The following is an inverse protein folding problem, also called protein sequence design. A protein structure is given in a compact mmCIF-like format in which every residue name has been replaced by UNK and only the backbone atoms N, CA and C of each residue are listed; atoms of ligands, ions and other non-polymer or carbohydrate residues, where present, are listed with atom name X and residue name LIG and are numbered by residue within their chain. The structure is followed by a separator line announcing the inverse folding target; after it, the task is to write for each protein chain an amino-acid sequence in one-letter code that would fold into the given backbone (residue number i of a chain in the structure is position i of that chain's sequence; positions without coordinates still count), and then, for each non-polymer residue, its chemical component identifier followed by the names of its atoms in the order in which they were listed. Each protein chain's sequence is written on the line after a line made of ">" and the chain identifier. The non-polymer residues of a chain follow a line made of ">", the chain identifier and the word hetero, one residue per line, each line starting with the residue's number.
data_IF_457752688220
#
_entry.id   IF_457752688220
#
_cell.length_a   1.000
_cell.length_b   1.000
_cell.length_c   1.000
_cell.angle_alpha   90.00
_cell.angle_beta   90.00
_cell.angle_gamma   90.00
#
_symmetry.space_group_name_H-M   'P 1'
#
loop_
_entity.id
_entity.type
_entity.pdbx_description
1 polymer ?
#
# COMPACT_ATOMS: atom_id res chain seq x y z
N UNK A 1 24.31 -25.90 -73.65
CA UNK A 1 23.50 -26.60 -72.44
C UNK A 1 23.76 -26.81 -71.11
N UNK A 2 24.73 -25.81 -70.67
CA UNK A 2 25.74 -25.83 -69.62
C UNK A 2 25.60 -24.15 -68.61
N UNK A 3 24.75 -23.74 -69.22
CA UNK A 3 24.32 -22.60 -68.98
C UNK A 3 23.33 -22.22 -67.70
N UNK A 4 21.84 -23.09 -67.71
CA UNK A 4 21.36 -23.52 -67.25
C UNK A 4 21.12 -24.10 -65.71
N UNK A 5 21.99 -25.06 -65.50
CA UNK A 5 21.81 -25.84 -64.43
C UNK A 5 22.76 -25.19 -63.32
N UNK A 6 23.36 -23.78 -63.05
CA UNK A 6 23.69 -22.80 -62.66
C UNK A 6 22.90 -21.92 -62.18
N UNK A 7 21.58 -21.83 -62.36
CA UNK A 7 20.63 -20.84 -61.93
C UNK A 7 20.02 -21.92 -60.90
N UNK A 8 19.75 -22.68 -60.83
CA UNK A 8 19.11 -23.87 -59.95
C UNK A 8 19.84 -23.72 -58.65
N UNK A 9 21.09 -23.85 -58.40
CA UNK A 9 21.90 -23.93 -57.66
C UNK A 9 22.20 -22.99 -56.70
N UNK A 10 22.00 -21.87 -57.02
CA UNK A 10 21.41 -20.41 -55.77
C UNK A 10 20.29 -20.16 -55.26
N UNK A 11 19.26 -21.08 -55.16
CA UNK A 11 18.12 -21.02 -54.53
C UNK A 11 18.01 -22.12 -53.44
N UNK A 12 19.08 -22.74 -52.77
CA UNK A 12 19.20 -23.59 -51.74
C UNK A 12 19.61 -22.88 -50.70
N UNK A 13 19.92 -21.32 -50.71
CA UNK A 13 20.62 -20.94 -49.51
C UNK A 13 19.77 -20.09 -49.05
N UNK A 14 18.49 -20.18 -48.93
CA UNK A 14 18.14 -19.11 -47.64
C UNK A 14 17.56 -20.06 -46.88
N UNK A 15 18.18 -20.15 -45.81
CA UNK A 15 17.99 -21.20 -44.65
C UNK A 15 17.75 -19.81 -43.40
N UNK A 16 16.09 -19.79 -43.83
CA UNK A 16 15.33 -18.48 -42.91
C UNK A 16 15.61 -18.62 -41.52
N UNK A 17 16.72 -17.68 -41.03
CA UNK A 17 16.70 -17.32 -39.92
C UNK A 17 15.82 -16.99 -39.02
N UNK A 18 14.24 -17.58 -38.96
CA UNK A 18 13.21 -17.02 -38.29
C UNK A 18 14.11 -16.59 -36.92
N UNK A 19 14.06 -15.08 -36.44
CA UNK A 19 13.97 -14.94 -35.38
C UNK A 19 13.11 -15.74 -34.34
N UNK A 20 14.51 -16.77 -33.37
CA UNK A 20 13.51 -17.23 -31.88
C UNK A 20 13.50 -16.05 -31.48
N UNK A 21 12.01 -15.04 -31.93
CA UNK A 21 11.25 -14.67 -31.00
C UNK A 21 11.49 -15.66 -29.57
N UNK A 22 11.67 -15.05 -28.36
CA UNK A 22 12.00 -15.28 -27.34
C UNK A 22 10.10 -15.69 -26.38
N UNK A 23 9.51 -16.72 -27.37
CA UNK A 23 8.38 -16.96 -26.97
C UNK A 23 8.22 -16.91 -25.34
N UNK A 24 7.98 -16.59 -24.77
CA UNK A 24 7.82 -16.47 -23.28
C UNK A 24 7.02 -17.54 -22.59
N UNK A 25 7.67 -18.76 -22.78
CA UNK A 25 7.03 -20.26 -22.33
C UNK A 25 5.98 -20.28 -20.79
N UNK A 26 5.22 -20.80 -20.94
CA UNK A 26 4.27 -20.99 -19.26
C UNK A 26 5.12 -20.71 -18.55
N UNK A 27 6.75 -21.71 -18.60
CA UNK A 27 7.63 -21.92 -17.18
C UNK A 27 7.77 -20.46 -16.83
N UNK A 28 8.39 -19.72 -18.16
CA UNK A 28 8.76 -18.13 -18.09
C UNK A 28 8.20 -17.26 -17.04
N UNK A 29 6.89 -17.30 -17.79
CA UNK A 29 5.94 -16.45 -16.75
C UNK A 29 5.69 -16.41 -15.51
N UNK A 30 5.61 -18.36 -15.16
CA UNK A 30 5.57 -18.73 -13.75
C UNK A 30 6.84 -17.99 -12.89
N UNK A 31 7.86 -18.11 -13.33
CA UNK A 31 8.99 -17.99 -12.62
C UNK A 31 9.19 -16.32 -12.57
N UNK A 32 8.46 -15.65 -13.37
CA UNK A 32 8.85 -13.84 -12.94
C UNK A 32 7.34 -13.55 -12.38
N UNK A 33 6.49 -14.52 -12.27
CA UNK A 33 5.48 -14.39 -11.17
C UNK A 33 6.39 -14.79 -9.82
N UNK A 34 6.88 -15.62 -9.87
CA UNK A 34 7.63 -16.20 -8.38
C UNK A 34 8.46 -15.18 -7.99
N UNK A 35 9.24 -14.22 -9.09
CA UNK A 35 10.15 -13.51 -8.54
C UNK A 35 9.44 -12.36 -8.04
N UNK A 36 8.15 -11.82 -8.61
CA UNK A 36 7.45 -10.80 -7.97
C UNK A 36 6.82 -11.06 -6.79
N UNK A 37 6.43 -12.39 -6.49
CA UNK A 37 5.77 -13.24 -5.25
C UNK A 37 6.96 -12.97 -3.88
N UNK A 38 8.11 -13.25 -4.46
CA UNK A 38 9.17 -12.91 -3.36
C UNK A 38 9.01 -11.66 -3.03
N UNK A 39 9.54 -10.25 -3.80
CA UNK A 39 9.22 -8.87 -3.37
C UNK A 39 7.67 -8.98 -3.26
N UNK A 40 6.92 -9.41 -2.62
CA UNK A 40 5.77 -9.35 -2.25
C UNK A 40 4.74 -8.18 -3.17
N UNK A 41 5.37 -8.15 -4.14
CA UNK A 41 3.94 -7.73 -5.16
C UNK A 41 3.26 -8.83 -5.93
N UNK A 42 2.08 -8.69 -4.58
CA UNK A 42 1.17 -10.09 -5.08
C UNK A 42 0.12 -9.60 -6.16
N UNK A 43 -0.26 -8.33 -6.44
CA UNK A 43 -1.19 -8.07 -7.62
C UNK A 43 -0.44 -8.38 -8.94
N UNK A 44 0.47 -8.12 -8.95
CA UNK A 44 1.12 -8.41 -10.31
C UNK A 44 1.96 -9.80 -10.85
N UNK A 45 2.04 -10.46 -9.68
CA UNK A 45 2.46 -11.65 -9.72
C UNK A 45 1.33 -12.72 -9.61
N UNK A 46 0.19 -12.52 -9.50
CA UNK A 46 -1.34 -12.53 -9.50
C UNK A 46 -1.75 -12.56 -10.68
N UNK A 47 -1.53 -11.73 -11.77
CA UNK A 47 -1.61 -11.29 -13.06
C UNK A 47 -0.45 -12.32 -14.33
N UNK A 48 0.36 -12.59 -13.37
CA UNK A 48 1.00 -13.03 -14.34
C UNK A 48 0.79 -15.02 -13.94
N UNK A 49 0.28 -15.13 -13.00
CA UNK A 49 0.03 -16.85 -12.64
C UNK A 49 -1.30 -17.14 -13.35
N UNK A 50 -2.59 -15.95 -13.46
CA UNK A 50 -3.40 -16.43 -14.41
C UNK A 50 -2.91 -16.01 -15.89
N UNK A 51 -2.21 -15.88 -16.03
CA UNK A 51 -1.89 -15.75 -17.54
C UNK A 51 -1.05 -17.53 -17.85
N UNK A 52 -0.30 -17.51 -16.51
CA UNK A 52 -0.02 -19.21 -16.51
C UNK A 52 -1.23 -20.01 -16.75
N UNK A 53 -1.70 -19.60 -15.98
CA UNK A 53 -3.20 -20.97 -15.98
C UNK A 53 -4.02 -20.50 -16.78
N UNK A 54 -4.29 -19.14 -18.08
CA UNK A 54 -5.01 -19.38 -19.03
C UNK A 54 -4.64 -20.34 -19.79
N UNK A 55 -2.73 -20.07 -19.91
CA UNK A 55 -2.26 -20.83 -20.95
C UNK A 55 -2.19 -22.53 -20.92
N UNK A 56 -2.28 -23.02 -19.40
CA UNK A 56 -2.20 -24.29 -19.19
C UNK A 56 -2.73 -24.18 -18.02
N UNK A 57 -3.87 -24.79 -17.35
CA UNK A 57 -4.93 -24.98 -16.85
C UNK A 57 -4.82 -25.93 -15.46
N UNK A 58 -3.82 -26.77 -15.99
CA UNK A 58 -3.20 -27.60 -15.04
C UNK A 58 -1.48 -27.87 -14.64
N UNK A 59 -1.20 -26.26 -14.68
CA UNK A 59 -0.38 -25.79 -14.05
C UNK A 59 -0.27 -25.66 -12.64
N UNK A 60 0.12 -26.78 -11.36
CA UNK A 60 -0.38 -26.44 -10.03
C UNK A 60 0.22 -25.88 -9.23
N UNK A 61 1.82 -25.22 -9.74
CA UNK A 61 2.20 -24.71 -9.02
C UNK A 61 1.98 -23.19 -9.16
N UNK A 62 1.69 -22.48 -9.89
CA UNK A 62 0.70 -21.23 -10.56
C UNK A 62 -0.82 -21.09 -10.20
N UNK A 63 -1.31 -22.40 -10.10
CA UNK A 63 -2.72 -22.35 -9.19
C UNK A 63 -2.65 -22.13 -7.66
N UNK A 64 -1.46 -22.87 -6.74
CA UNK A 64 -1.31 -22.69 -5.37
C UNK A 64 -0.39 -21.48 -5.54
N UNK A 65 0.13 -20.02 -6.40
CA UNK A 65 1.02 -19.21 -6.37
C UNK A 65 -0.31 -18.00 -6.23
N UNK A 66 -1.14 -18.14 -7.15
CA UNK A 66 -2.20 -17.69 -7.55
C UNK A 66 -3.38 -17.23 -5.91
N UNK A 67 -3.71 -18.95 -5.66
CA UNK A 67 -4.18 -18.65 -4.31
C UNK A 67 -3.57 -17.54 -3.03
N UNK A 68 -2.41 -17.57 -2.68
CA UNK A 68 -1.27 -17.25 -1.98
C UNK A 68 -1.66 -15.35 -1.97
N UNK A 69 -1.37 -15.48 -3.35
CA UNK A 69 -1.27 -14.15 -4.06
C UNK A 69 -2.83 -13.33 -3.35
N UNK A 70 -4.07 -13.90 -3.72
CA UNK A 70 -5.30 -14.04 -3.34
C UNK A 70 -5.51 -13.37 -1.74
N UNK A 71 -5.21 -14.40 -1.03
CA UNK A 71 -5.27 -14.20 0.31
C UNK A 71 -4.36 -12.83 0.87
N UNK A 72 -3.22 -12.79 0.49
CA UNK A 72 -2.20 -12.29 0.92
C UNK A 72 -3.07 -10.58 0.46
N UNK A 73 -3.36 -10.54 -1.19
CA UNK A 73 -4.35 -9.23 -1.28
C UNK A 73 -5.21 -8.76 -0.45
N UNK A 74 -5.97 -9.90 -0.01
CA UNK A 74 -6.97 -9.55 0.89
C UNK A 74 -6.88 -9.30 2.32
N UNK A 75 -5.51 -9.97 2.78
CA UNK A 75 -4.89 -9.20 4.09
C UNK A 75 -4.35 -8.42 3.86
N UNK A 76 -4.27 -7.33 3.13
CA UNK A 76 -2.99 -6.53 2.76
C UNK A 76 -1.68 -6.21 3.19
N UNK A 77 -1.02 -7.78 3.07
CA UNK A 77 0.26 -7.76 2.90
C UNK A 77 0.65 -7.50 1.46
N UNK A 78 1.61 -6.21 1.47
CA UNK A 78 2.39 -5.93 0.70
C UNK A 78 3.64 -5.81 0.68
N UNK A 79 4.46 -5.52 -0.51
CA UNK A 79 6.21 -4.77 -0.44
C UNK A 79 6.67 -3.53 0.64
N UNK A 80 7.37 -4.44 1.73
CA UNK A 80 7.57 -3.00 2.75
C UNK A 80 8.10 -2.24 1.89
N UNK A 81 8.02 -1.63 0.79
CA UNK A 81 8.54 -0.38 0.03
C UNK A 81 7.22 0.30 -0.58
N UNK A 82 5.76 -0.06 -0.02
CA UNK A 82 4.85 0.73 -0.29
C UNK A 82 5.22 1.82 0.97
N UNK A 83 3.45 2.73 0.21
CA UNK A 83 3.63 3.84 1.03
C UNK A 83 3.53 3.67 2.44
N UNK A 84 2.08 2.60 3.26
CA UNK A 84 2.13 2.14 4.54
C UNK A 84 3.42 2.03 4.97
N UNK A 85 4.29 1.25 4.19
CA UNK A 85 5.18 0.59 5.12
C UNK A 85 6.64 1.04 5.39
N UNK A 86 6.30 2.65 4.26
CA UNK A 86 7.51 3.42 4.61
C UNK A 86 7.10 3.83 5.86
N UNK A 87 5.56 4.88 6.06
CA UNK A 87 5.39 5.18 6.91
C UNK A 87 5.23 4.83 8.28
N UNK A 88 5.32 3.16 8.37
CA UNK A 88 5.33 2.37 9.38
C UNK A 88 6.78 2.58 10.55
N UNK A 89 7.56 2.88 9.50
CA UNK A 89 9.44 3.34 9.97
C UNK A 89 9.32 4.36 10.87
N UNK A 90 8.71 5.54 10.21
CA UNK A 90 9.02 6.56 10.67
C UNK A 90 8.50 6.95 11.89
N UNK A 91 9.14 6.62 13.13
CA UNK A 91 8.79 6.59 14.72
C UNK A 91 8.65 8.25 14.83
N UNK A 92 7.01 8.88 15.25
CA UNK A 92 6.85 10.33 15.87
C UNK A 92 7.37 9.82 17.19
N UNK A 93 8.08 10.89 17.36
CA UNK A 93 9.28 10.98 18.83
C UNK A 93 7.72 11.17 20.29
N UNK A 94 6.90 12.26 20.10
CA UNK A 94 5.67 12.56 20.72
C UNK A 94 5.10 13.85 19.88
N UNK A 95 3.47 13.68 19.80
CA UNK A 95 2.63 14.91 19.36
C UNK A 95 1.49 14.70 20.17
N UNK A 96 0.82 16.21 20.36
CA UNK A 96 -0.34 16.51 21.17
C UNK A 96 -0.87 17.12 20.56
N UNK A 97 -2.30 17.22 20.13
CA UNK A 97 -3.32 17.68 19.50
C UNK A 97 -4.65 17.84 20.83
N UNK A 98 -5.15 18.78 20.86
CA UNK A 98 -6.35 19.19 21.99
C UNK A 98 -7.43 19.98 20.71
N UNK A 99 -8.60 19.36 20.46
CA UNK A 99 -9.68 19.65 20.14
C UNK A 99 -9.42 20.55 18.52
N UNK A 100 -8.26 20.05 17.45
CA UNK A 100 -7.81 20.40 16.40
C UNK A 100 -8.35 19.84 15.38
N UNK A 101 -8.45 20.70 14.13
CA UNK A 101 -9.07 20.07 13.27
C UNK A 101 -8.40 19.12 12.71
N UNK A 102 -8.96 18.12 11.81
CA UNK A 102 -8.76 17.32 11.15
C UNK A 102 -7.71 17.88 10.28
N UNK A 103 -8.06 18.65 9.20
CA UNK A 103 -7.14 19.03 7.90
C UNK A 103 -5.94 19.78 8.42
N UNK A 104 -5.55 20.43 9.46
CA UNK A 104 -4.80 21.00 10.69
C UNK A 104 -3.79 19.73 11.09
N UNK A 105 -4.15 18.42 11.47
CA UNK A 105 -3.88 17.62 12.21
C UNK A 105 -3.24 17.04 10.78
N UNK A 106 -3.98 16.35 9.77
CA UNK A 106 -3.19 15.96 8.07
C UNK A 106 -2.02 16.72 8.16
N UNK A 107 -2.02 18.23 7.85
CA UNK A 107 -0.86 19.14 7.22
C UNK A 107 0.33 18.78 8.29
N UNK A 108 0.01 18.82 9.50
CA UNK A 108 0.79 18.70 10.91
C UNK A 108 1.62 17.26 10.45
N UNK A 109 0.75 15.88 10.32
CA UNK A 109 1.75 14.68 9.82
C UNK A 109 2.24 14.76 9.13
N UNK A 110 1.60 15.38 7.61
CA UNK A 110 2.56 15.28 6.54
C UNK A 110 4.30 16.33 6.76
N UNK A 111 4.42 17.53 7.84
CA UNK A 111 5.42 18.21 7.45
C UNK A 111 6.33 17.47 8.58
N UNK A 112 5.71 16.84 9.68
CA UNK A 112 6.79 15.91 10.91
C UNK A 112 6.96 14.65 9.86
N UNK A 113 6.18 14.31 8.96
CA UNK A 113 6.96 13.34 8.19
C UNK A 113 8.18 13.90 7.51
N UNK A 114 8.25 14.61 6.70
CA UNK A 114 9.16 15.30 5.84
C UNK A 114 10.20 15.69 6.91
N UNK A 115 10.03 16.49 8.23
CA UNK A 115 11.47 16.29 8.81
C UNK A 115 12.41 15.51 9.27
N UNK A 116 11.08 14.51 9.88
CA UNK A 116 11.87 13.06 10.85
C UNK A 116 12.66 12.45 9.20
N UNK A 117 12.47 12.51 8.31
CA UNK A 117 13.16 11.76 7.03
C UNK A 117 13.76 12.44 6.19
N UNK A 118 14.14 14.03 6.90
CA UNK A 118 14.76 15.02 5.87
C UNK A 118 14.73 15.12 4.33
N UNK A 119 13.55 15.15 4.31
CA UNK A 119 12.56 15.25 2.72
C UNK A 119 12.71 14.06 1.94
N UNK A 120 12.90 12.83 2.28
CA UNK A 120 12.89 11.48 2.09
C UNK A 120 11.63 11.16 1.83
N UNK A 121 10.63 11.42 2.65
CA UNK A 121 9.50 11.12 2.62
C UNK A 121 8.94 12.05 2.58
N UNK A 122 7.77 12.69 1.52
CA UNK A 122 6.44 13.41 1.78
C UNK A 122 5.35 12.70 1.31
N UNK A 123 4.71 13.24 2.22
CA UNK A 123 3.22 12.37 2.19
C UNK A 123 2.18 13.59 1.86
N UNK A 124 1.01 12.63 0.61
CA UNK A 124 -0.01 13.69 0.48
C UNK A 124 -1.20 13.17 0.87
N UNK A 125 -1.89 13.60 1.45
CA UNK A 125 -3.17 13.58 2.23
C UNK A 125 -4.17 13.84 1.28
N UNK A 126 -4.86 12.77 0.92
CA UNK A 126 -6.55 13.75 0.04
C UNK A 126 -8.11 13.38 0.76
N UNK A 127 -8.25 14.53 1.55
CA UNK A 127 -9.27 14.32 2.22
C UNK A 127 -10.53 14.25 1.60
N UNK A 128 -11.55 13.29 1.27
CA UNK A 128 -12.72 13.01 0.45
C UNK A 128 -14.07 14.01 1.11
N UNK A 129 -14.05 14.28 2.15
CA UNK A 129 -15.04 15.03 2.54
C UNK A 129 -15.46 16.42 2.20
N UNK A 130 -15.56 17.61 2.91
CA UNK A 130 -16.48 19.00 2.28
C UNK A 130 -14.96 19.64 2.67
N UNK A 131 -15.01 21.24 2.83
CA UNK A 131 -14.23 21.99 3.47
C UNK A 131 -14.62 22.36 4.83
N UNK A 132 -16.36 22.43 4.90
CA UNK A 132 -16.52 22.61 6.54
C UNK A 132 -16.38 21.43 6.96
N UNK A 133 -16.47 20.21 6.64
CA UNK A 133 -16.27 18.70 7.53
C UNK A 133 -14.22 19.01 7.89
N UNK A 134 -13.57 19.05 6.96
CA UNK A 134 -11.45 19.07 6.97
C UNK A 134 -11.81 20.13 8.29
N UNK A 135 -12.49 21.60 8.28
CA UNK A 135 -12.25 22.29 9.31
C UNK A 135 -13.06 22.08 10.75
N UNK A 136 -13.83 21.54 10.68
CA UNK A 136 -15.12 21.39 11.79
C UNK A 136 -14.93 19.70 12.40
N UNK A 137 -14.31 19.29 11.81
CA UNK A 137 -14.25 18.04 12.82
C UNK A 137 -12.78 17.89 13.30
N UNK A 138 -13.18 18.38 14.38
CA UNK A 138 -11.87 18.29 15.55
C UNK A 138 -11.66 16.94 16.31
N UNK A 139 -10.01 16.63 16.80
CA UNK A 139 -10.31 15.38 17.31
C UNK A 139 -9.02 15.90 18.38
N UNK A 140 -8.94 15.03 19.36
CA UNK A 140 -8.08 15.39 20.50
C UNK A 140 -7.25 13.87 20.61
N UNK A 141 -5.82 14.09 20.73
CA UNK A 141 -4.75 12.54 20.68
C UNK A 141 -3.82 13.49 21.77
N UNK A 142 -3.20 12.30 22.06
CA UNK A 142 -1.40 12.80 22.52
C UNK A 142 -0.96 10.85 22.54
N UNK A 143 0.08 11.11 21.87
CA UNK A 143 1.18 9.88 21.44
C UNK A 143 2.14 10.19 21.18
N UNK A 144 3.25 8.95 21.69
CA UNK A 144 4.18 9.31 22.35
C UNK A 144 5.37 8.01 21.86
N UNK A 145 6.35 7.87 21.00
CA UNK A 145 7.22 7.29 20.49
C UNK A 145 5.95 6.13 19.52
N UNK A 146 5.25 6.93 18.58
CA UNK A 146 4.18 5.90 17.85
C UNK A 146 4.53 5.79 16.31
N UNK A 147 4.49 4.71 15.44
CA UNK A 147 5.18 5.07 14.23
C UNK A 147 4.01 5.91 13.24
N UNK A 148 4.09 6.58 12.47
CA UNK A 148 3.24 7.52 11.69
C UNK A 148 1.82 7.20 11.01
N UNK A 149 2.45 5.56 10.83
CA UNK A 149 1.25 4.81 9.93
C UNK A 149 0.09 4.79 10.90
N UNK A 150 0.05 4.43 11.92
CA UNK A 150 -0.75 4.12 13.43
C UNK A 150 -1.57 5.62 13.94
N UNK A 151 -0.27 6.36 14.17
CA UNK A 151 -0.91 7.62 14.36
C UNK A 151 -2.01 8.24 13.16
N UNK A 152 -1.71 8.54 12.26
CA UNK A 152 -3.09 8.83 10.81
C UNK A 152 -4.19 7.86 10.79
N UNK A 153 -4.03 5.98 11.52
CA UNK A 153 -5.14 5.51 12.02
C UNK A 153 -5.54 6.28 13.30
N UNK A 154 -5.43 6.37 14.36
CA UNK A 154 -5.60 7.24 14.91
C UNK A 154 -6.09 8.51 14.83
N UNK A 155 -6.48 9.32 13.61
CA UNK A 155 -6.74 10.48 13.46
C UNK A 155 -7.96 9.60 12.56
N UNK A 156 -7.93 8.88 12.07
CA UNK A 156 -8.76 7.96 11.17
C UNK A 156 -10.43 7.40 12.06
N UNK A 157 -9.54 7.10 13.30
CA UNK A 157 -10.20 6.61 14.05
C UNK A 157 -11.56 7.87 14.64
N UNK A 158 -10.74 8.92 15.35
CA UNK A 158 -11.02 9.29 16.05
C UNK A 158 -11.65 10.72 15.16
N UNK A 159 -11.67 10.36 14.12
CA UNK A 159 -12.28 11.54 12.98
C UNK A 159 -13.48 10.84 12.73
N UNK A 160 -13.62 9.68 12.70
CA UNK A 160 -14.49 8.52 12.23
C UNK A 160 -14.70 8.57 10.43
N UNK A 161 -13.57 8.83 10.30
CA UNK A 161 -13.25 8.66 8.55
C UNK A 161 -12.11 7.39 8.28
N UNK A 162 -13.01 6.90 7.41
CA UNK A 162 -12.00 5.33 6.53
C UNK A 162 -10.63 5.89 6.10
N UNK A 163 -9.59 5.29 6.78
CA UNK A 163 -7.99 5.03 5.52
C UNK A 163 -7.88 3.65 5.05
N UNK A 164 -7.56 4.73 3.78
CA UNK A 164 -6.96 3.65 2.80
C UNK A 164 -5.46 4.61 2.36
N UNK A 165 -4.92 3.70 1.94
CA UNK A 165 -3.32 3.25 1.68
C UNK A 165 -3.32 3.82 0.23
N UNK A 166 -3.14 4.56 -0.60
CA UNK A 166 -2.94 4.67 -1.92
C UNK A 166 -1.04 4.25 -2.41
N UNK A 167 -0.69 4.20 -3.44
CA UNK A 167 0.60 4.13 -3.86
C UNK A 167 1.46 5.43 -3.97
N UNK A 168 0.87 6.75 -3.73
CA UNK A 168 1.60 7.88 -3.88
C UNK A 168 0.63 8.58 -2.37
N UNK A 169 -0.41 8.20 -2.09
CA UNK A 169 -1.47 9.12 -1.10
C UNK A 169 -1.90 8.45 -0.06
N UNK A 170 -2.21 9.22 0.94
CA UNK A 170 -3.16 8.71 1.90
C UNK A 170 -4.80 9.30 2.07
N UNK A 171 -5.66 8.40 1.70
CA UNK A 171 -7.15 8.85 1.61
C UNK A 171 -7.99 8.59 2.94
N UNK A 172 -8.55 9.78 2.91
CA UNK A 172 -9.29 9.78 4.38
C UNK A 172 -10.76 10.35 3.62
N UNK A 173 -11.18 9.27 4.02
CA UNK A 173 -12.93 9.39 3.57
C UNK A 173 -13.74 9.66 4.64
N UNK A 174 -14.18 10.51 4.84
CA UNK A 174 -15.13 10.82 6.18
C UNK A 174 -16.72 9.79 5.85
N UNK A 175 -17.18 9.49 7.12
CA UNK A 175 -18.55 9.39 7.26
C UNK A 175 -19.27 10.45 7.14
N UNK A 176 -20.23 10.46 6.47
CA UNK A 176 -21.45 11.59 5.76
C UNK A 176 -22.27 12.07 6.63
N UNK A 177 -22.07 10.89 8.44
CA UNK A 177 -23.25 11.51 9.45
C UNK A 177 -22.32 12.11 10.27
N UNK A 178 -21.10 12.66 10.48
CA UNK A 178 -20.60 13.70 10.79
C UNK A 178 -20.17 15.17 10.74
N UNK A 179 -21.16 15.75 10.74
CA UNK A 179 -21.23 17.04 11.29
C UNK A 179 -21.33 17.20 12.69
N UNK A 180 -20.48 17.70 13.65
CA UNK A 180 -20.75 18.82 14.72
C UNK A 180 -20.52 17.56 16.00
N UNK A 181 -20.04 16.63 16.19
CA UNK A 181 -19.65 15.84 17.54
C UNK A 181 -18.12 15.77 17.83
N UNK A 182 -17.92 16.47 18.90
CA UNK A 182 -15.98 16.53 19.29
C UNK A 182 -16.39 14.61 19.99
N UNK A 183 -15.32 13.72 19.13
CA UNK A 183 -15.30 12.45 20.19
C UNK A 183 -14.04 12.63 20.80
N UNK A 184 -14.86 12.79 22.27
CA UNK A 184 -14.14 11.99 23.34
C UNK A 184 -13.54 10.82 23.07
N UNK A 185 -12.66 10.09 22.51
CA UNK A 185 -12.25 8.97 23.06
C UNK A 185 -10.65 8.94 23.50
N UNK A 186 -10.73 8.75 24.86
CA UNK A 186 -9.58 8.60 25.87
C UNK A 186 -9.02 7.20 25.44
N UNK A 187 -8.53 6.79 24.32
CA UNK A 187 -7.95 5.93 24.20
C UNK A 187 -6.63 5.46 24.87
N UNK A 188 -6.82 4.22 25.92
CA UNK A 188 -6.10 4.38 26.96
C UNK A 188 -4.62 3.59 26.23
N UNK A 189 -3.37 3.88 26.17
CA UNK A 189 -1.95 3.55 25.91
C UNK A 189 -1.89 2.09 26.77
N UNK A 190 -1.40 0.80 25.83
CA UNK A 190 -0.94 -0.06 26.24
C UNK A 190 -0.06 -0.20 27.61
N UNK A 191 -0.61 0.25 28.60
CA UNK A 191 0.90 0.36 29.87
C UNK A 191 0.72 1.38 31.25
N UNK A 192 -0.59 2.06 30.94
CA UNK A 192 -0.67 2.58 32.46
C UNK A 192 -2.29 2.19 33.21
N UNK A 193 -1.75 1.74 34.40
CA UNK A 193 -3.00 1.88 35.50
C UNK A 193 -2.84 3.60 36.03
N UNK A 194 -3.83 3.80 36.14
CA UNK A 194 -4.23 5.08 36.52
C UNK A 194 -4.11 4.41 38.13
N UNK A 195 -3.50 5.02 39.15
CA UNK A 195 -3.75 5.32 40.64
C UNK A 195 -5.10 5.61 40.93
N UNK A 196 -5.61 5.19 41.79
CA UNK A 196 -6.85 5.40 41.73
C UNK A 196 -7.06 6.00 43.47
N UNK A 197 -7.80 7.08 42.94
CA UNK A 197 -8.15 8.49 43.81
C UNK A 197 -8.85 7.80 44.74
N UNK A 198 -7.58 7.98 45.79
CA UNK A 198 -8.48 8.03 47.40
C UNK A 198 -9.39 8.81 47.67
N UNK A 199 -10.75 8.57 47.57
CA UNK A 199 -11.89 9.38 48.57
C UNK A 199 -11.49 9.35 49.77
N UNK A 200 -11.21 10.14 50.56
CA UNK A 200 -11.55 10.90 51.99
C UNK A 200 -11.53 12.75 51.89
N UNK A 201 -12.83 12.34 52.20
CA UNK A 201 -14.10 13.65 52.46
C UNK A 201 -13.88 13.62 53.62
N UNK A 202 -13.81 15.02 54.05
CA UNK A 202 -14.07 15.31 55.82
C UNK A 202 -14.58 14.55 56.28
#
# INVERSE_FOLDING_TARGET
>A
MKTIAILLLTYLTVILAAPVSAQKNAQSVYNEGVALFNEERYDEALVLFEQVLKSNPGFVYARNYAARCKTAIVRNVGPKNDLEGRLSRIIIPEIAFAEAPIGDTLDYLASRAQELTKGETVVNFIYKGTPEQRSGTSITLSLRNVPLSEAIKYVGELSRSKVNYEPHAVVIDPNPGTGTVPVTNTAPAPGFTAPTPKSTLP
#
